data_IF_190330784470
#
_entry.id   IF_190330784470
#
_cell.length_a   1.000
_cell.length_b   1.000
_cell.length_c   1.000
_cell.angle_alpha   90.00
_cell.angle_beta   90.00
_cell.angle_gamma   90.00
#
_symmetry.space_group_name_H-M   'P 1'
#
loop_
_entity.id
_entity.type
_entity.pdbx_description
1 polymer ?
#
# COMPACT_ATOMS: atom_id res chain seq x y z
N UNK A 1 57.01 -0.86 -18.45
CA UNK A 1 56.35 -0.14 -18.26
C UNK A 1 54.97 -1.08 -17.99
N UNK A 2 53.86 -1.59 -17.17
CA UNK A 2 52.92 -1.98 -16.87
C UNK A 2 52.78 -3.87 -17.05
N UNK A 3 52.77 -4.52 -16.17
CA UNK A 3 51.72 -5.87 -16.26
C UNK A 3 50.53 -5.43 -16.00
N UNK A 4 49.56 -6.39 -16.90
CA UNK A 4 49.34 -7.72 -16.04
C UNK A 4 48.08 -8.77 -16.60
N UNK A 5 48.31 -10.09 -17.01
CA UNK A 5 47.25 -10.68 -17.73
C UNK A 5 45.48 -10.24 -17.21
N UNK A 6 44.99 -10.45 -18.33
CA UNK A 6 43.40 -10.89 -18.69
C UNK A 6 43.38 -12.09 -18.34
N UNK A 7 42.82 -12.47 -17.41
CA UNK A 7 41.83 -13.53 -16.63
C UNK A 7 40.61 -13.35 -17.11
N UNK A 8 40.07 -14.64 -17.58
CA UNK A 8 38.73 -14.20 -18.22
C UNK A 8 37.55 -14.69 -17.23
N UNK A 9 37.03 -14.02 -16.58
CA UNK A 9 35.67 -14.51 -15.60
C UNK A 9 34.78 -14.60 -16.05
N UNK A 10 33.88 -15.45 -15.86
CA UNK A 10 32.53 -15.66 -15.83
C UNK A 10 31.95 -14.83 -15.20
N UNK A 11 30.88 -13.58 -15.35
CA UNK A 11 30.09 -13.31 -14.40
C UNK A 11 28.81 -14.42 -14.02
N UNK A 12 28.82 -15.28 -12.98
CA UNK A 12 27.88 -15.20 -12.23
C UNK A 12 27.35 -14.05 -11.45
N UNK A 13 26.43 -13.60 -11.38
CA UNK A 13 26.03 -12.49 -10.69
C UNK A 13 24.38 -12.70 -10.15
N UNK A 14 24.10 -13.52 -9.09
CA UNK A 14 23.18 -12.51 -8.12
C UNK A 14 22.15 -12.70 -8.54
N UNK A 15 20.92 -13.50 -7.99
CA UNK A 15 19.83 -13.60 -7.94
C UNK A 15 19.94 -12.88 -6.14
N UNK A 16 18.98 -11.67 -6.13
CA UNK A 16 18.65 -11.07 -5.31
C UNK A 16 16.96 -10.07 -5.05
N UNK A 17 16.04 -11.04 -4.51
CA UNK A 17 15.14 -10.17 -4.15
C UNK A 17 14.21 -8.90 -4.13
N UNK A 18 13.60 -8.65 -5.84
CA UNK A 18 12.39 -7.43 -6.05
C UNK A 18 11.67 -7.58 -5.09
N UNK A 19 12.00 -6.33 -3.98
CA UNK A 19 10.82 -6.15 -2.75
C UNK A 19 10.24 -4.90 -3.64
N UNK A 20 8.65 -4.95 -4.22
CA UNK A 20 7.97 -4.07 -4.48
C UNK A 20 8.33 -2.77 -4.96
N UNK A 21 7.80 -2.35 -6.15
CA UNK A 21 8.09 -1.05 -7.24
C UNK A 21 6.91 -1.26 -7.88
N UNK A 22 5.94 -0.10 -7.40
CA UNK A 22 4.96 0.28 -8.02
C UNK A 22 5.02 1.86 -8.32
N UNK A 23 5.58 1.79 -9.61
CA UNK A 23 5.86 3.20 -10.36
C UNK A 23 4.64 2.96 -11.44
N UNK A 24 4.06 4.42 -11.61
CA UNK A 24 3.20 5.10 -12.49
C UNK A 24 4.06 5.74 -13.11
N UNK A 25 5.00 5.44 -14.08
CA UNK A 25 6.22 7.03 -14.44
C UNK A 25 5.36 7.63 -15.21
N UNK A 26 5.14 9.21 -14.51
CA UNK A 26 5.50 10.60 -15.66
C UNK A 26 6.29 11.52 -15.20
N UNK A 27 6.80 12.18 -15.96
CA UNK A 27 7.87 12.62 -15.65
C UNK A 27 6.87 14.41 -15.49
N UNK A 28 7.19 14.75 -15.07
CA UNK A 28 6.61 16.08 -14.00
C UNK A 28 7.12 17.38 -14.76
N UNK A 29 6.14 18.20 -15.77
CA UNK A 29 6.86 19.59 -16.36
C UNK A 29 5.67 20.40 -15.19
N UNK A 30 6.16 20.72 -14.63
CA UNK A 30 4.99 21.85 -13.59
C UNK A 30 5.28 23.55 -14.03
N UNK A 31 3.64 23.69 -14.35
CA UNK A 31 3.16 25.33 -14.90
C UNK A 31 2.52 25.43 -13.53
N UNK A 32 2.44 27.12 -13.53
CA UNK A 32 2.05 27.68 -12.38
C UNK A 32 0.82 28.04 -12.10
N UNK A 33 -0.09 27.53 -13.43
CA UNK A 33 -1.78 27.76 -13.31
C UNK A 33 -2.55 26.60 -12.71
N UNK A 34 -1.89 25.42 -12.30
CA UNK A 34 -2.35 24.49 -12.09
C UNK A 34 -3.21 24.58 -10.25
N UNK A 35 -2.72 25.53 -9.71
CA UNK A 35 -3.33 25.65 -8.44
C UNK A 35 -4.44 26.29 -8.28
N UNK A 36 -4.93 27.34 -9.26
CA UNK A 36 -6.35 27.84 -9.52
C UNK A 36 -7.51 26.58 -9.55
N UNK A 37 -7.19 25.94 -10.60
CA UNK A 37 -8.53 25.26 -11.39
C UNK A 37 -8.82 23.86 -10.18
N UNK A 38 -7.21 23.70 -9.24
CA UNK A 38 -7.98 22.92 -8.30
C UNK A 38 -8.69 23.11 -7.14
N UNK A 39 -8.80 24.57 -6.74
CA UNK A 39 -9.83 25.20 -5.86
C UNK A 39 -11.60 25.27 -6.68
N UNK A 40 -11.50 25.59 -7.38
CA UNK A 40 -12.51 25.51 -8.14
C UNK A 40 -13.29 24.66 -8.64
N UNK A 41 -12.38 23.07 -8.56
CA UNK A 41 -12.88 21.90 -9.02
C UNK A 41 -13.60 21.61 -7.50
N UNK A 42 -12.68 21.89 -6.55
CA UNK A 42 -12.77 21.58 -5.13
C UNK A 42 -14.15 21.53 -4.75
N UNK A 43 -14.27 22.76 -4.67
CA UNK A 43 -15.44 23.83 -4.52
C UNK A 43 -17.05 23.22 -5.53
N UNK A 44 -16.71 22.91 -6.73
CA UNK A 44 -17.56 22.13 -7.37
C UNK A 44 -18.43 20.99 -6.76
N UNK A 45 -17.28 20.09 -6.37
CA UNK A 45 -17.67 18.75 -5.96
C UNK A 45 -18.05 18.88 -4.40
N UNK A 46 -17.89 19.65 -3.35
CA UNK A 46 -18.06 19.92 -2.43
C UNK A 46 -19.64 20.28 -2.53
N UNK A 47 -20.58 21.56 -3.49
CA UNK A 47 -21.48 21.84 -3.14
C UNK A 47 -22.47 20.89 -3.99
N UNK A 48 -22.08 19.54 -4.72
CA UNK A 48 -22.72 18.02 -4.85
C UNK A 48 -22.76 17.37 -3.93
N UNK A 49 -22.20 17.18 -2.75
CA UNK A 49 -22.14 16.32 -1.64
C UNK A 49 -22.98 17.15 -0.59
N UNK A 50 -23.46 18.39 -0.78
CA UNK A 50 -24.15 18.79 0.11
C UNK A 50 -25.65 18.44 0.39
N UNK A 51 -26.00 17.64 -0.35
CA UNK A 51 -27.36 17.70 -0.59
C UNK A 51 -28.18 16.08 -0.04
N UNK A 52 -27.28 14.96 0.68
CA UNK A 52 -27.53 14.10 1.07
C UNK A 52 -26.96 14.08 2.63
N UNK A 53 -27.01 14.03 4.08
CA UNK A 53 -26.58 14.07 5.22
C UNK A 53 -25.86 13.17 5.19
N UNK A 54 -23.96 13.39 5.45
CA UNK A 54 -23.18 12.39 4.91
C UNK A 54 -22.15 12.39 4.06
N UNK A 55 -20.94 13.17 3.98
CA UNK A 55 -20.44 13.37 2.75
C UNK A 55 -19.77 11.61 2.57
N UNK A 56 -19.73 10.78 1.21
CA UNK A 56 -19.44 9.63 1.39
C UNK A 56 -17.68 9.82 2.57
N UNK A 57 -17.23 8.68 3.08
CA UNK A 57 -16.24 8.24 3.09
C UNK A 57 -15.41 7.98 2.78
N UNK A 58 -15.09 7.83 1.26
CA UNK A 58 -14.68 7.62 0.17
C UNK A 58 -15.20 8.56 -1.60
N UNK A 59 -14.53 8.87 -1.60
CA UNK A 59 -15.25 9.87 -3.27
C UNK A 59 -13.99 9.69 -4.47
N UNK A 60 -14.62 9.39 -5.54
CA UNK A 60 -13.76 9.59 -6.63
C UNK A 60 -14.13 10.37 -7.43
N UNK A 61 -13.53 11.19 -8.09
CA UNK A 61 -14.06 12.58 -9.04
C UNK A 61 -12.38 12.33 -10.31
N UNK A 62 -12.44 12.10 -11.12
CA UNK A 62 -11.69 12.37 -12.53
C UNK A 62 -12.01 13.28 -13.31
N UNK A 63 -11.16 14.60 -12.57
CA UNK A 63 -11.06 15.66 -13.01
C UNK A 63 -10.84 15.55 -14.74
N UNK A 64 -9.61 15.20 -15.35
CA UNK A 64 -9.31 14.90 -16.89
C UNK A 64 -9.16 13.74 -17.08
N UNK A 65 -9.36 13.28 -18.42
CA UNK A 65 -9.11 12.08 -19.26
C UNK A 65 -8.46 12.91 -20.75
N UNK A 66 -7.14 11.98 -20.69
CA UNK A 66 -6.02 11.95 -22.14
C UNK A 66 -7.10 11.70 -23.70
N UNK A 67 -7.17 12.04 -24.22
CA UNK A 67 -7.89 11.97 -25.33
C UNK A 67 -7.18 10.70 -26.31
N UNK A 68 -5.93 10.53 -25.83
CA UNK A 68 -5.34 9.62 -27.18
C UNK A 68 -4.38 8.38 -26.25
N UNK A 69 -4.32 8.16 -24.76
CA UNK A 69 -3.81 7.12 -24.03
C UNK A 69 -5.41 7.20 -22.86
N UNK A 70 -5.05 5.89 -22.41
CA UNK A 70 -6.01 5.57 -20.97
C UNK A 70 -5.91 6.69 -19.55
N UNK A 71 -4.64 7.77 -19.84
CA UNK A 71 -3.99 8.36 -18.57
C UNK A 71 -5.52 9.36 -18.35
N UNK A 72 -5.66 9.01 -16.85
CA UNK A 72 -6.00 10.13 -16.04
C UNK A 72 -5.82 10.83 -14.74
N UNK A 73 -6.41 11.97 -14.40
CA UNK A 73 -6.02 12.84 -12.99
C UNK A 73 -7.53 12.51 -12.45
N UNK A 74 -7.03 12.16 -11.27
CA UNK A 74 -8.43 12.38 -9.68
C UNK A 74 -8.12 13.27 -8.39
N UNK A 75 -9.27 13.08 -7.90
CA UNK A 75 -8.85 13.38 -6.72
C UNK A 75 -10.11 12.26 -5.88
N UNK A 76 -9.36 12.03 -5.56
CA UNK A 76 -9.69 10.77 -4.19
C UNK A 76 -10.28 11.30 -2.94
N UNK A 77 -10.94 11.88 -2.35
CA UNK A 77 -11.17 12.38 -0.94
C UNK A 77 -11.53 10.99 -0.33
N UNK A 78 -10.44 10.48 1.10
CA UNK A 78 -10.39 9.82 2.06
C UNK A 78 -11.04 10.33 3.14
N UNK A 79 -11.26 9.48 4.22
CA UNK A 79 -11.45 10.52 5.53
C UNK A 79 -10.23 11.50 6.03
N UNK A 80 -9.39 11.09 6.36
CA UNK A 80 -7.86 12.13 6.21
C UNK A 80 -7.64 12.93 5.44
N UNK A 81 -7.85 12.32 4.51
CA UNK A 81 -6.83 13.31 3.11
C UNK A 81 -7.48 13.35 2.40
N UNK A 82 -7.73 14.43 1.07
CA UNK A 82 -7.59 14.37 -0.19
C UNK A 82 -6.83 14.25 -1.19
N UNK A 83 -6.26 12.83 -1.97
CA UNK A 83 -5.24 12.35 -2.48
C UNK A 83 -5.51 13.41 -4.28
N UNK A 84 -4.12 13.66 -4.53
CA UNK A 84 -4.47 13.56 -6.11
C UNK A 84 -3.57 12.49 -6.42
N UNK A 85 -4.28 11.93 -8.17
CA UNK A 85 -4.03 11.12 -8.94
C UNK A 85 -3.31 11.36 -9.98
N UNK A 86 -2.81 10.30 -10.86
CA UNK A 86 -2.10 9.81 -10.17
C UNK A 86 -0.68 9.85 -9.34
N UNK A 87 -0.72 8.71 -7.86
CA UNK A 87 0.10 9.37 -6.63
C UNK A 87 1.22 7.79 -6.27
N UNK A 88 2.11 8.28 -6.21
CA UNK A 88 3.41 7.11 -5.47
C UNK A 88 2.75 7.10 -3.79
N UNK A 89 3.24 5.73 -3.33
CA UNK A 89 2.52 5.76 -2.01
C UNK A 89 4.09 4.88 -1.55
N UNK A 90 4.23 5.49 -0.61
CA UNK A 90 5.83 5.15 0.21
C UNK A 90 5.49 3.81 1.16
N UNK A 91 6.07 3.15 1.56
CA UNK A 91 5.78 2.20 2.05
C UNK A 91 6.43 1.62 3.52
N UNK A 92 5.85 1.82 4.74
CA UNK A 92 5.75 2.02 5.50
C UNK A 92 5.83 0.73 6.79
N UNK A 93 6.94 -0.06 7.01
CA UNK A 93 6.84 -1.51 7.29
C UNK A 93 6.63 -2.00 9.13
N UNK A 94 6.64 -0.66 10.00
CA UNK A 94 6.97 -0.56 11.42
C UNK A 94 6.09 0.39 11.87
N UNK A 95 4.99 0.84 11.52
CA UNK A 95 4.54 2.30 11.50
C UNK A 95 5.12 3.15 11.99
N UNK A 96 6.12 3.14 10.93
CA UNK A 96 7.01 4.12 10.15
C UNK A 96 7.91 4.24 8.65
N UNK A 97 8.17 5.34 8.52
CA UNK A 97 9.03 5.06 6.97
C UNK A 97 10.68 4.65 7.83
N UNK A 98 11.38 3.57 7.14
CA UNK A 98 12.96 3.16 7.93
C UNK A 98 13.60 4.33 8.18
N UNK A 99 14.18 5.14 8.76
CA UNK A 99 15.02 6.47 8.58
C UNK A 99 14.40 7.78 8.22
N UNK A 100 13.38 7.72 8.19
CA UNK A 100 12.57 9.34 8.08
C UNK A 100 11.36 9.23 9.39
N UNK A 101 11.48 10.96 9.23
CA UNK A 101 10.14 11.12 9.76
C UNK A 101 9.12 11.41 9.17
N UNK A 102 7.81 11.37 9.68
CA UNK A 102 6.54 11.82 9.02
C UNK A 102 6.28 13.30 8.21
N UNK A 103 7.37 13.95 8.96
CA UNK A 103 6.98 15.45 8.62
C UNK A 103 8.24 15.20 6.84
N UNK A 104 9.37 14.62 7.07
CA UNK A 104 9.91 14.39 5.87
C UNK A 104 9.58 13.85 4.67
N UNK A 105 8.56 13.02 5.27
CA UNK A 105 7.56 12.02 4.10
C UNK A 105 6.62 13.47 3.55
N UNK A 106 5.92 13.85 4.48
CA UNK A 106 5.27 15.36 3.93
C UNK A 106 5.90 16.01 3.06
N UNK A 107 7.52 16.76 3.37
CA UNK A 107 7.97 17.34 2.98
C UNK A 107 8.68 16.51 1.20
N UNK A 108 8.60 15.56 1.01
CA UNK A 108 8.82 15.03 -0.02
C UNK A 108 7.91 14.67 -1.08
N UNK A 109 6.24 15.28 -0.36
CA UNK A 109 4.99 15.35 -1.54
C UNK A 109 4.69 13.52 -1.33
N UNK A 110 4.19 12.71 -0.43
CA UNK A 110 3.80 11.96 0.01
C UNK A 110 2.53 12.41 0.42
N UNK A 111 0.95 12.08 -0.48
CA UNK A 111 -0.34 12.34 0.25
C UNK A 111 -0.73 10.81 0.54
N UNK A 112 -0.75 9.70 0.69
CA UNK A 112 -0.57 8.78 0.87
C UNK A 112 0.37 7.73 1.59
N UNK A 113 0.00 7.25 2.42
CA UNK A 113 1.34 5.85 2.77
C UNK A 113 0.66 4.30 2.09
N UNK A 114 1.28 3.22 2.09
CA UNK A 114 1.31 2.26 2.69
C UNK A 114 1.76 1.63 3.99
N UNK A 115 0.97 1.20 4.73
CA UNK A 115 1.35 0.29 5.94
C UNK A 115 1.37 -0.71 6.02
N UNK A 116 2.20 -1.75 6.67
CA UNK A 116 2.06 -3.02 6.72
C UNK A 116 0.99 -3.82 7.94
N UNK A 117 -0.09 -4.35 7.07
CA UNK A 117 -0.80 -5.17 8.39
C UNK A 117 -0.25 -6.12 9.48
N UNK A 118 0.41 -6.97 8.68
CA UNK A 118 1.05 -8.06 9.42
C UNK A 118 2.20 -7.60 10.21
N UNK A 119 3.31 -6.61 9.62
CA UNK A 119 4.15 -5.89 11.29
C UNK A 119 3.57 -5.14 12.15
N UNK A 120 2.28 -4.40 11.52
CA UNK A 120 1.37 -3.28 12.52
C UNK A 120 0.63 -3.90 13.89
N UNK A 121 0.45 -5.34 13.17
CA UNK A 121 -1.02 -6.05 14.08
C UNK A 121 0.04 -7.02 15.06
N UNK A 122 1.12 -7.44 14.72
CA UNK A 122 2.05 -8.03 15.60
C UNK A 122 3.12 -7.52 16.33
N UNK A 123 3.61 -5.76 16.01
CA UNK A 123 4.53 -5.21 16.48
C UNK A 123 4.56 -3.61 15.77
N UNK A 124 3.59 -2.80 16.85
CA UNK A 124 3.49 -3.06 18.75
C UNK A 124 2.13 -3.42 18.71
N UNK A 125 0.99 -4.29 18.09
CA UNK A 125 0.32 -4.83 18.40
C UNK A 125 -1.02 -3.98 18.63
N UNK A 126 -2.49 -4.93 17.80
CA UNK A 126 -3.94 -3.96 17.89
C UNK A 126 -4.13 -3.29 18.91
N UNK A 127 -3.78 -4.35 20.32
CA UNK A 127 -4.23 -3.62 21.30
C UNK A 127 -3.63 -2.57 21.74
N UNK A 128 -2.50 -1.74 21.80
CA UNK A 128 -1.52 -0.93 21.36
C UNK A 128 -2.08 0.67 20.81
N UNK A 129 -2.23 -0.31 19.55
CA UNK A 129 -3.21 1.08 18.16
C UNK A 129 -4.22 1.36 18.98
N UNK A 130 -5.50 0.40 19.12
CA UNK A 130 -6.84 0.73 20.20
C UNK A 130 -6.25 1.78 21.02
N UNK A 131 -5.03 1.98 22.11
CA UNK A 131 -4.87 2.99 23.12
C UNK A 131 -5.00 4.31 22.14
N UNK A 132 -3.74 4.27 21.36
CA UNK A 132 -3.56 5.47 20.40
C UNK A 132 -4.66 5.43 19.34
N UNK A 133 -6.14 4.92 18.94
CA UNK A 133 -7.06 5.04 18.37
C UNK A 133 -6.48 5.15 17.28
N UNK A 134 -5.89 4.43 16.91
CA UNK A 134 -5.00 3.92 15.18
C UNK A 134 -3.52 4.40 14.69
N UNK A 135 -3.28 3.76 14.03
CA UNK A 135 -2.16 4.14 13.43
C UNK A 135 -1.80 5.41 13.01
N UNK A 136 -2.56 6.77 12.44
CA UNK A 136 -2.07 7.84 12.15
C UNK A 136 -2.16 8.54 13.88
N UNK A 137 -2.86 8.54 14.79
CA UNK A 137 -2.54 9.31 16.27
C UNK A 137 -1.33 8.24 16.64
N UNK A 138 -0.29 7.15 16.33
CA UNK A 138 0.90 6.96 17.00
C UNK A 138 2.08 7.19 16.37
N UNK A 139 1.70 7.00 14.95
CA UNK A 139 2.45 7.74 13.96
C UNK A 139 2.97 9.20 13.81
N UNK A 140 2.05 9.84 14.25
CA UNK A 140 1.72 11.13 14.00
C UNK A 140 1.27 11.61 12.55
N UNK A 141 0.84 10.62 11.81
CA UNK A 141 0.19 10.90 10.50
C UNK A 141 -0.69 11.64 10.07
N UNK A 142 -0.56 12.85 9.57
CA UNK A 142 -2.26 13.30 9.50
C UNK A 142 -2.66 13.34 7.75
N UNK A 143 -2.19 12.34 7.00
CA UNK A 143 -2.44 12.04 5.36
C UNK A 143 -3.18 10.67 5.65
N UNK A 144 -3.49 10.89 4.51
CA UNK A 144 -3.98 9.27 3.94
C UNK A 144 -3.18 7.73 4.39
N UNK A 145 -3.74 6.50 4.79
CA UNK A 145 -3.42 5.27 4.95
C UNK A 145 -4.09 4.73 4.40
N UNK A 146 -2.78 3.38 3.72
CA UNK A 146 -3.51 1.96 2.99
C UNK A 146 -2.99 1.33 3.67
N UNK A 147 -3.47 -0.03 4.09
CA UNK A 147 -3.22 -0.93 4.76
C UNK A 147 -3.49 -1.99 3.49
N UNK A 148 -2.46 -2.93 3.14
CA UNK A 148 -2.55 -4.46 2.87
C UNK A 148 -2.76 -5.35 3.54
N UNK A 149 -3.34 -6.50 3.13
CA UNK A 149 -3.83 -7.44 3.86
C UNK A 149 -3.23 -8.26 4.67
N UNK A 150 -2.36 -8.08 4.68
CA UNK A 150 -0.83 -9.24 5.09
C UNK A 150 -0.56 -10.56 4.57
N UNK A 151 -1.59 -11.12 3.65
CA UNK A 151 -0.99 -11.99 2.79
C UNK A 151 0.00 -12.29 1.58
N UNK A 152 0.37 -11.14 1.13
CA UNK A 152 1.29 -11.08 0.04
C UNK A 152 2.43 -11.65 0.73
N UNK A 153 2.56 -10.77 2.05
CA UNK A 153 4.19 -10.93 3.00
C UNK A 153 4.33 -12.48 3.34
N UNK A 154 2.76 -13.26 4.07
CA UNK A 154 3.07 -14.49 4.44
C UNK A 154 3.67 -15.21 3.48
N UNK A 155 2.65 -15.33 2.01
CA UNK A 155 2.95 -15.72 0.69
C UNK A 155 4.41 -15.39 0.37
N UNK A 156 5.24 -14.66 1.11
CA UNK A 156 6.87 -13.94 0.35
C UNK A 156 7.30 -14.97 1.22
N UNK A 157 6.69 -15.48 2.40
CA UNK A 157 7.97 -16.23 3.75
C UNK A 157 7.25 -17.85 3.30
N UNK A 158 6.64 -18.12 2.59
CA UNK A 158 5.55 -19.61 2.23
C UNK A 158 6.41 -20.91 2.20
N UNK A 159 7.93 -20.86 2.81
CA UNK A 159 8.18 -22.30 3.15
C UNK A 159 7.68 -23.31 4.21
N UNK A 160 6.51 -21.78 4.90
CA UNK A 160 5.71 -22.47 6.06
C UNK A 160 4.61 -22.43 6.33
N UNK A 161 3.96 -21.71 5.25
CA UNK A 161 2.50 -21.43 4.98
C UNK A 161 1.54 -22.38 3.98
N UNK A 162 0.91 -22.99 4.79
CA UNK A 162 -0.48 -23.32 4.49
C UNK A 162 -1.78 -22.62 3.88
N UNK A 163 -2.19 -22.58 2.70
CA UNK A 163 -3.46 -21.83 2.53
C UNK A 163 -4.78 -22.83 2.16
N UNK A 164 -5.90 -22.15 3.05
CA UNK A 164 -6.69 -22.97 3.20
C UNK A 164 -8.31 -22.03 2.53
N UNK A 165 -9.46 -22.70 2.31
CA UNK A 165 -10.96 -21.61 2.46
C UNK A 165 -10.67 -21.21 3.65
N UNK A 166 -10.45 -21.37 5.05
CA UNK A 166 -10.64 -20.50 6.15
C UNK A 166 -9.83 -19.11 6.06
N UNK A 167 -8.84 -19.57 5.26
CA UNK A 167 -7.60 -18.23 5.45
C UNK A 167 -6.16 -18.94 5.15
N UNK A 168 -4.76 -18.73 5.68
CA UNK A 168 -3.89 -19.05 5.71
C UNK A 168 -3.09 -18.84 7.17
N UNK A 169 -2.35 -20.74 7.58
CA UNK A 169 -1.78 -20.94 8.50
C UNK A 169 -0.35 -20.07 8.35
N UNK A 170 0.54 -19.76 9.30
CA UNK A 170 1.98 -19.93 9.24
C UNK A 170 2.15 -19.76 10.34
N UNK A 171 3.64 -20.18 10.12
CA UNK A 171 4.75 -19.79 11.54
C UNK A 171 4.92 -18.25 11.57
N UNK A 172 4.70 -17.96 13.14
CA UNK A 172 5.44 -16.14 13.19
C UNK A 172 7.12 -16.58 12.92
N UNK A 173 7.82 -15.93 12.35
CA UNK A 173 9.54 -15.84 12.18
C UNK A 173 9.83 -15.50 13.50
N UNK A 174 9.09 -14.71 14.42
CA UNK A 174 10.01 -14.02 15.40
C UNK A 174 9.53 -15.11 16.76
N UNK A 175 8.95 -15.98 17.10
CA UNK A 175 8.62 -16.85 18.12
C UNK A 175 8.16 -18.19 17.72
N UNK A 176 8.06 -18.80 15.89
CA UNK A 176 7.69 -19.71 16.03
C UNK A 176 5.59 -20.64 16.36
N UNK A 177 5.35 -19.70 16.85
CA UNK A 177 3.99 -19.54 17.09
C UNK A 177 3.01 -19.63 15.94
N UNK A 178 2.03 -20.73 15.64
CA UNK A 178 1.31 -20.76 14.88
C UNK A 178 0.26 -19.80 14.30
N UNK A 179 0.18 -19.14 13.54
CA UNK A 179 -1.00 -18.02 13.14
C UNK A 179 -2.14 -18.41 11.95
N UNK A 180 -3.30 -18.52 12.13
CA UNK A 180 -4.27 -18.23 11.09
C UNK A 180 -4.79 -16.79 11.33
N UNK A 181 -4.24 -16.38 9.48
CA UNK A 181 -4.98 -15.06 9.22
C UNK A 181 -6.26 -15.28 8.18
N UNK A 182 -7.29 -14.94 8.93
CA UNK A 182 -8.88 -15.37 8.05
C UNK A 182 -9.22 -14.22 7.55
N UNK A 183 -9.95 -14.02 6.39
CA UNK A 183 -10.49 -12.65 6.13
C UNK A 183 -10.90 -11.34 7.44
N UNK A 184 -11.38 -12.30 7.91
CA UNK A 184 -12.47 -11.69 9.15
C UNK A 184 -11.13 -10.64 9.67
N UNK A 185 -10.29 -11.53 10.39
CA UNK A 185 -9.39 -11.38 11.04
C UNK A 185 -8.43 -10.21 9.86
N UNK A 186 -7.95 -10.41 8.74
CA UNK A 186 -7.34 -9.03 8.08
C UNK A 186 -8.18 -7.72 8.07
N UNK A 187 -9.60 -8.30 8.01
CA UNK A 187 -10.03 -6.67 8.62
C UNK A 187 -10.16 -6.43 9.56
N UNK A 188 -10.37 -7.04 10.84
CA UNK A 188 -10.54 -6.92 12.09
C UNK A 188 -9.30 -6.00 12.68
N UNK A 189 -7.72 -6.72 12.26
CA UNK A 189 -6.43 -5.78 12.28
C UNK A 189 -6.30 -4.27 11.68
N UNK A 190 -7.02 -4.15 10.03
CA UNK A 190 -6.91 -3.06 9.60
C UNK A 190 -8.22 -2.13 9.99
N UNK A 191 -9.25 -2.34 10.26
CA UNK A 191 -10.23 -1.45 11.57
C UNK A 191 -9.39 -1.19 13.00
N UNK A 192 -8.54 -2.09 13.50
CA UNK A 192 -7.65 -1.32 14.66
C UNK A 192 -6.81 -0.82 14.21
N UNK A 193 -5.93 -0.62 13.16
CA UNK A 193 -4.90 0.38 12.65
C UNK A 193 -5.67 1.44 12.36
N UNK A 194 -6.98 1.60 11.68
CA UNK A 194 -7.74 3.03 11.68
C UNK A 194 -7.34 3.29 9.95
N UNK A 195 -6.69 2.47 8.87
CA UNK A 195 -6.77 2.27 7.69
C UNK A 195 -7.86 2.93 7.19
N UNK A 196 -7.40 4.50 6.03
CA UNK A 196 -8.55 4.89 4.99
C UNK A 196 -9.10 3.92 3.82
N UNK A 197 -8.21 3.34 3.50
CA UNK A 197 -8.02 2.08 2.65
C UNK A 197 -7.91 1.03 2.91
N UNK A 198 -8.68 -0.11 2.93
CA UNK A 198 -8.30 -1.56 3.49
C UNK A 198 -8.11 -2.24 2.38
N UNK A 199 -7.02 -3.07 2.54
CA UNK A 199 -7.24 -4.34 1.32
C UNK A 199 -7.80 -5.63 1.80
N UNK A 200 -8.06 -6.33 1.02
CA UNK A 200 -8.83 -7.40 1.00
C UNK A 200 -7.66 -8.70 1.01
N UNK A 201 -8.19 -9.74 1.59
CA UNK A 201 -7.12 -11.04 2.21
C UNK A 201 -7.05 -11.40 0.59
N UNK A 202 -6.36 -11.95 -0.26
CA UNK A 202 -6.37 -12.76 -1.47
C UNK A 202 -5.53 -13.85 -1.32
N UNK A 203 -5.34 -14.25 -2.11
CA UNK A 203 -5.08 -15.54 -2.08
C UNK A 203 -3.98 -15.66 -3.66
N UNK A 204 -2.79 -15.06 -3.27
CA UNK A 204 -1.66 -14.73 -4.68
C UNK A 204 -1.02 -15.87 -4.82
N UNK A 205 -0.96 -15.92 -6.49
CA UNK A 205 -0.49 -17.19 -7.16
C UNK A 205 0.67 -16.46 -8.00
N UNK A 206 1.88 -17.60 -7.62
CA UNK A 206 2.88 -17.00 -8.08
C UNK A 206 3.26 -16.88 -9.99
N UNK A 207 3.42 -15.68 -10.20
CA UNK A 207 3.70 -15.11 -11.76
C UNK A 207 4.39 -16.67 -12.12
N UNK A 208 4.95 -17.34 -11.67
CA UNK A 208 5.81 -18.45 -12.83
C UNK A 208 4.92 -19.28 -13.08
N UNK A 209 3.78 -19.84 -11.88
CA UNK A 209 2.87 -20.73 -11.97
C UNK A 209 2.51 -21.10 -13.49
N UNK A 210 2.51 -22.49 -13.45
CA UNK A 210 2.41 -22.56 -14.68
C UNK A 210 1.06 -23.88 -14.90
N UNK A 211 0.62 -24.08 -14.03
CA UNK A 211 -0.50 -24.96 -13.63
C UNK A 211 -2.14 -24.06 -13.39
N UNK A 212 -2.72 -24.40 -14.49
CA UNK A 212 -4.25 -23.87 -14.93
C UNK A 212 -4.89 -24.16 -13.61
N UNK A 213 -5.48 -25.02 -12.96
CA UNK A 213 -6.13 -25.42 -12.02
C UNK A 213 -5.82 -24.86 -10.49
N UNK A 214 -4.22 -24.47 -10.45
CA UNK A 214 -3.69 -23.62 -9.62
C UNK A 214 -4.64 -21.91 -9.39
N UNK A 215 -4.68 -21.05 -10.77
CA UNK A 215 -5.17 -20.04 -10.97
C UNK A 215 -6.43 -19.96 -10.53
N UNK A 216 -7.58 -21.24 -10.61
CA UNK A 216 -8.99 -21.72 -10.63
C UNK A 216 -9.34 -21.63 -9.45
N UNK A 217 -8.75 -22.36 -8.46
CA UNK A 217 -8.78 -22.45 -7.08
C UNK A 217 -8.58 -20.95 -6.55
N UNK A 218 -7.44 -19.90 -7.18
CA UNK A 218 -7.52 -19.00 -6.40
C UNK A 218 -8.60 -17.64 -6.98
N UNK A 219 -9.20 -17.96 -7.86
CA UNK A 219 -9.87 -16.78 -8.68
C UNK A 219 -11.42 -17.43 -8.28
N UNK A 220 -11.70 -18.40 -8.10
CA UNK A 220 -13.41 -18.94 -7.55
C UNK A 220 -13.55 -19.65 -6.35
#
# INVERSE_FOLDING_TARGET
KQNSHAIQLHHSSFVCSHKYFFVLNFRTMASSSTTAVVTEVAAMAAKKAAISGGSPALTFNILAECGTTKARTSLMKLPHYTVELPTFMPVGTQGTMKGLLPEQVKEAGAQIILGNTYHLGMRPGTELLDQFSGLHNFMKWDRALLTDSGGFQMVSLLELAEITEDGVKFKSPYDGAEIMLTPEKSIEIQNSIGADIMMQLDDVVNVTETEYERFKTATY
#
